data_IF_660414808741
#
_entry.id   IF_660414808741
#
_cell.length_a   1.000
_cell.length_b   1.000
_cell.length_c   1.000
_cell.angle_alpha   90.00
_cell.angle_beta   90.00
_cell.angle_gamma   90.00
#
_symmetry.space_group_name_H-M   'P 1'
#
loop_
_entity.id
_entity.type
_entity.pdbx_description
1 polymer ?
#
# COMPACT_ATOMS: atom_id res chain seq x y z
N UNK A 1 23.20 -22.59 -9.12
CA UNK A 1 23.82 -21.77 -9.19
C UNK A 1 23.62 -20.60 -9.64
N UNK A 2 23.11 -19.32 -8.91
CA UNK A 2 23.15 -17.58 -8.78
C UNK A 2 22.83 -17.44 -7.11
N UNK A 3 23.95 -17.59 -6.23
CA UNK A 3 23.88 -17.20 -5.21
C UNK A 3 24.82 -15.94 -5.24
N UNK A 4 23.50 -15.10 -5.73
CA UNK A 4 24.25 -13.28 -5.77
C UNK A 4 23.69 -13.10 -4.40
N UNK A 5 25.04 -13.09 -3.73
CA UNK A 5 25.24 -12.22 -2.36
C UNK A 5 24.40 -10.66 -2.34
N UNK A 6 23.57 -10.95 -1.94
CA UNK A 6 22.86 -9.51 -1.40
C UNK A 6 23.64 -8.34 -0.34
N UNK A 7 24.19 -7.16 -1.25
CA UNK A 7 24.90 -6.70 -1.00
C UNK A 7 24.15 -5.99 -0.04
N UNK A 8 24.92 -5.89 1.11
CA UNK A 8 24.02 -5.27 2.64
C UNK A 8 24.08 -4.03 2.24
N UNK A 9 22.27 -3.54 2.28
CA UNK A 9 22.30 -2.22 1.98
C UNK A 9 22.73 -1.35 2.92
N UNK A 10 23.95 -0.50 2.94
CA UNK A 10 24.69 0.41 4.10
C UNK A 10 23.20 1.23 4.37
N UNK A 11 22.86 0.67 5.64
CA UNK A 11 21.76 1.33 6.33
C UNK A 11 22.27 2.70 7.19
N UNK A 12 22.18 3.91 7.18
CA UNK A 12 22.57 5.40 7.76
C UNK A 12 21.64 5.28 9.10
N UNK A 13 22.49 4.82 9.99
CA UNK A 13 22.39 4.74 11.07
C UNK A 13 23.00 5.96 11.91
N UNK A 14 22.37 6.49 12.85
CA UNK A 14 22.52 7.67 13.94
C UNK A 14 21.81 7.43 15.13
N UNK A 15 22.77 7.20 16.06
CA UNK A 15 22.60 6.67 17.61
C UNK A 15 22.58 7.92 18.39
N UNK A 16 22.15 7.82 19.48
CA UNK A 16 21.61 9.22 20.35
C UNK A 16 21.27 8.37 21.59
N UNK A 17 21.06 9.88 22.65
CA UNK A 17 20.75 9.17 23.92
C UNK A 17 19.69 8.46 24.69
N UNK A 18 19.95 7.53 25.73
CA UNK A 18 18.62 7.14 26.07
C UNK A 18 18.10 6.26 24.79
N UNK A 19 18.95 5.14 23.87
CA UNK A 19 18.50 4.60 22.93
C UNK A 19 17.81 4.37 21.61
N UNK A 20 17.87 6.16 21.25
CA UNK A 20 17.21 6.82 20.09
C UNK A 20 18.39 6.23 18.92
N UNK A 21 17.58 6.01 17.92
CA UNK A 21 18.34 5.29 17.05
C UNK A 21 17.48 5.77 15.63
N UNK A 22 17.88 6.63 14.65
CA UNK A 22 17.66 7.16 13.63
C UNK A 22 18.05 6.83 12.68
N UNK A 23 16.88 5.78 11.78
CA UNK A 23 17.25 5.32 10.73
C UNK A 23 16.98 5.85 9.58
N UNK A 24 18.05 6.71 8.96
CA UNK A 24 17.87 7.90 8.14
C UNK A 24 17.87 7.23 6.74
N UNK A 25 17.50 8.19 6.12
CA UNK A 25 17.50 7.60 4.45
C UNK A 25 18.59 8.28 3.36
N UNK A 26 18.86 7.36 2.50
CA UNK A 26 20.35 8.09 1.70
C UNK A 26 20.00 9.23 1.33
N UNK A 27 21.67 9.87 1.07
CA UNK A 27 21.17 11.27 0.67
C UNK A 27 22.07 11.63 -0.79
N UNK A 28 22.03 12.30 -1.91
CA UNK A 28 22.74 12.39 -2.84
C UNK A 28 24.12 12.84 -2.62
N UNK A 29 24.49 13.41 -1.49
CA UNK A 29 25.75 13.88 -0.89
C UNK A 29 26.57 13.17 -0.24
N UNK A 30 25.93 11.73 -0.18
CA UNK A 30 26.88 10.70 0.36
C UNK A 30 27.23 10.24 -0.81
N UNK A 31 27.44 10.35 -2.08
CA UNK A 31 28.61 9.61 -3.04
C UNK A 31 28.27 10.85 -4.00
N UNK A 32 28.18 11.90 -3.56
CA UNK A 32 28.61 13.16 -4.66
C UNK A 32 28.59 14.24 -4.04
N UNK A 33 29.67 14.49 -2.71
CA UNK A 33 29.75 15.55 -2.18
C UNK A 33 30.04 16.80 -2.18
N UNK A 34 30.06 17.24 -3.79
CA UNK A 34 30.73 18.54 -4.30
C UNK A 34 28.95 18.75 -5.03
N UNK A 35 28.16 18.52 -4.82
CA UNK A 35 26.72 19.32 -5.16
C UNK A 35 26.63 20.36 -4.34
N UNK A 36 26.11 21.18 -5.45
CA UNK A 36 25.60 22.38 -5.35
C UNK A 36 24.22 22.74 -4.55
N UNK A 37 24.00 23.76 -3.73
CA UNK A 37 22.52 24.04 -3.02
C UNK A 37 22.11 25.11 -4.03
N UNK A 38 20.75 25.35 -3.49
CA UNK A 38 20.20 26.72 -4.24
C UNK A 38 18.66 26.79 -3.12
N UNK A 39 18.78 27.90 -2.71
CA UNK A 39 17.51 28.14 -2.22
C UNK A 39 16.24 27.57 -2.67
N UNK A 40 15.28 26.99 -1.64
CA UNK A 40 14.10 26.62 -2.13
C UNK A 40 13.40 27.07 -2.51
N UNK A 41 12.71 27.38 -4.31
CA UNK A 41 11.69 28.41 -4.74
C UNK A 41 9.97 28.28 -3.62
N UNK A 42 9.54 27.52 -2.87
CA UNK A 42 9.13 27.69 -1.72
C UNK A 42 9.16 29.04 -1.27
N UNK A 43 10.47 28.96 -0.64
CA UNK A 43 10.56 30.39 0.34
C UNK A 43 9.50 31.85 -0.59
N UNK A 44 9.43 31.54 -1.84
CA UNK A 44 8.98 33.26 -2.26
C UNK A 44 7.16 32.27 -2.35
N UNK A 45 6.32 31.19 -2.22
CA UNK A 45 5.54 31.03 -2.09
C UNK A 45 4.26 31.22 -1.70
N UNK A 46 3.14 32.30 -2.22
CA UNK A 46 2.38 33.16 -1.52
C UNK A 46 1.06 31.92 -0.21
N UNK A 47 1.40 30.56 -0.62
CA UNK A 47 0.44 29.63 0.26
C UNK A 47 1.24 29.44 1.41
N UNK A 48 2.52 29.30 1.34
CA UNK A 48 3.91 29.19 2.66
C UNK A 48 4.15 30.29 3.28
N UNK A 49 3.55 31.54 2.58
CA UNK A 49 3.62 32.95 3.66
C UNK A 49 3.13 32.92 5.46
N UNK A 50 1.79 31.93 5.31
CA UNK A 50 1.05 31.93 6.62
C UNK A 50 1.88 31.02 7.09
N UNK A 51 2.60 30.24 7.57
CA UNK A 51 3.05 29.17 8.13
C UNK A 51 3.53 29.46 9.05
N UNK A 52 3.69 29.54 10.33
CA UNK A 52 4.99 29.92 11.47
C UNK A 52 6.18 29.06 11.29
N UNK A 53 6.60 27.89 10.57
CA UNK A 53 7.49 27.30 10.55
C UNK A 53 7.71 26.78 8.67
N UNK A 54 7.78 27.29 7.64
CA UNK A 54 7.96 27.90 6.82
C UNK A 54 8.72 25.93 5.84
N UNK A 55 9.73 25.83 6.54
CA UNK A 55 10.34 24.65 6.21
C UNK A 55 10.94 23.23 7.72
N UNK A 56 11.12 22.10 7.31
CA UNK A 56 11.02 21.65 8.44
C UNK A 56 12.26 21.02 8.42
N UNK A 57 12.84 20.98 9.89
CA UNK A 57 14.44 21.14 10.81
C UNK A 57 14.59 19.86 9.96
N UNK A 58 16.03 19.92 9.46
CA UNK A 58 17.51 18.80 9.23
C UNK A 58 17.01 17.78 10.23
N UNK A 59 17.02 17.97 11.73
CA UNK A 59 17.10 17.40 12.90
C UNK A 59 15.39 16.89 13.39
N UNK A 60 14.84 16.97 12.67
CA UNK A 60 12.94 16.70 13.09
C UNK A 60 12.82 15.48 12.81
N UNK A 61 12.98 14.54 13.77
CA UNK A 61 12.52 12.90 13.49
C UNK A 61 10.96 12.77 14.13
N UNK A 62 10.95 11.79 13.56
CA UNK A 62 9.14 11.21 14.04
C UNK A 62 9.90 9.65 14.66
N UNK A 63 9.20 9.78 15.29
CA UNK A 63 9.11 8.21 16.82
C UNK A 63 7.89 7.19 15.98
N UNK A 64 8.96 5.67 15.64
CA UNK A 64 8.20 4.92 15.14
C UNK A 64 7.60 4.18 16.64
N UNK A 65 7.54 4.38 17.80
CA UNK A 65 7.05 3.62 19.15
C UNK A 65 7.56 4.96 19.39
N UNK A 66 5.78 5.20 20.01
CA UNK A 66 5.43 6.68 21.03
C UNK A 66 5.12 6.11 22.64
N UNK A 67 4.29 5.18 22.36
CA UNK A 67 4.16 4.28 23.88
C UNK A 67 5.28 3.58 24.29
N UNK A 68 6.15 4.31 25.58
CA UNK A 68 7.33 3.57 26.06
C UNK A 68 7.01 4.26 27.29
N UNK A 69 7.76 3.52 28.13
CA UNK A 69 8.24 3.41 29.45
C UNK A 69 8.79 4.50 29.41
N UNK A 70 8.67 4.90 31.18
CA UNK A 70 9.53 6.01 31.38
C UNK A 70 11.06 6.38 31.22
N UNK A 71 11.59 4.67 31.53
CA UNK A 71 13.43 4.23 31.47
C UNK A 71 13.43 3.40 30.47
N UNK A 72 12.54 3.38 29.31
CA UNK A 72 12.91 2.34 28.20
C UNK A 72 13.25 3.33 27.08
N UNK A 73 13.32 2.42 26.40
CA UNK A 73 14.14 2.44 24.66
C UNK A 73 13.52 3.96 24.10
N UNK A 74 13.97 4.56 23.86
CA UNK A 74 13.18 5.77 22.56
C UNK A 74 13.16 5.11 21.21
N UNK A 75 14.23 4.17 20.81
CA UNK A 75 13.60 3.20 20.00
C UNK A 75 13.88 4.10 18.63
N UNK A 76 12.97 3.40 17.72
CA UNK A 76 13.81 4.15 16.21
C UNK A 76 12.66 4.83 15.73
N UNK A 77 13.37 5.92 15.24
CA UNK A 77 13.25 6.91 14.73
C UNK A 77 13.50 7.43 12.85
N UNK A 78 12.31 8.13 12.58
CA UNK A 78 12.60 8.37 11.03
C UNK A 78 12.67 9.81 11.02
N UNK A 79 13.46 10.34 9.69
CA UNK A 79 13.48 11.76 9.55
C UNK A 79 11.87 12.45 8.72
N UNK A 80 11.69 13.63 9.45
CA UNK A 80 10.24 13.93 8.72
C UNK A 80 10.48 14.37 7.33
N UNK A 81 9.14 14.09 6.94
CA UNK A 81 9.06 14.19 5.64
C UNK A 81 8.67 15.98 5.63
N UNK A 82 8.81 16.26 4.15
CA UNK A 82 8.74 17.90 4.08
C UNK A 82 10.08 18.94 3.39
N UNK A 83 9.49 19.77 2.83
CA UNK A 83 10.46 20.96 2.15
C UNK A 83 11.21 21.59 3.07
N UNK A 84 12.26 21.23 2.65
CA UNK A 84 13.74 21.65 2.95
C UNK A 84 14.20 23.65 2.56
N UNK A 85 14.96 24.08 3.59
CA UNK A 85 15.65 25.51 3.00
C UNK A 85 16.52 25.40 1.76
N UNK A 86 16.81 24.44 1.77
CA UNK A 86 17.88 24.42 0.37
C UNK A 86 17.70 23.09 -0.07
N UNK A 87 17.57 23.27 -1.91
CA UNK A 87 17.13 21.86 -2.72
C UNK A 87 18.53 22.13 -3.74
N UNK A 88 19.11 20.44 -4.11
CA UNK A 88 20.05 20.02 -5.36
C UNK A 88 20.03 20.08 -6.26
N UNK A 89 17.75 20.78 -6.83
CA UNK A 89 18.06 20.27 -7.83
C UNK A 89 17.64 22.07 -8.58
N UNK A 90 18.08 22.65 -9.30
CA UNK A 90 17.57 23.61 -9.99
C UNK A 90 16.16 23.24 -10.92
N UNK A 91 14.55 23.89 -10.75
CA UNK A 91 13.78 23.82 -11.82
C UNK A 91 14.42 23.34 -13.80
N UNK A 92 14.44 24.16 -13.59
CA UNK A 92 15.00 24.27 -15.23
C UNK A 92 15.80 22.52 -15.93
N UNK A 93 17.11 21.94 -14.44
CA UNK A 93 17.20 20.93 -14.81
C UNK A 93 17.13 20.19 -14.77
N UNK A 94 15.19 19.67 -13.93
CA UNK A 94 15.15 18.67 -13.51
C UNK A 94 14.31 18.04 -14.40
N UNK A 95 14.38 16.74 -14.94
CA UNK A 95 13.93 15.81 -16.03
C UNK A 95 13.47 14.63 -14.73
N UNK A 96 11.96 14.96 -14.59
CA UNK A 96 11.32 13.80 -13.64
C UNK A 96 10.56 13.04 -14.52
N UNK A 97 10.86 11.76 -14.15
CA UNK A 97 9.53 10.46 -14.89
C UNK A 97 8.72 10.41 -13.44
N UNK A 98 7.54 9.42 -13.64
CA UNK A 98 6.89 8.73 -13.03
C UNK A 98 5.98 7.47 -13.62
N UNK A 99 6.50 6.37 -12.91
CA UNK A 99 6.21 4.86 -13.12
C UNK A 99 4.87 4.53 -12.34
N UNK A 100 3.90 3.96 -12.92
CA UNK A 100 2.98 2.68 -12.01
C UNK A 100 2.72 1.22 -12.41
N UNK A 101 3.39 0.63 -11.25
CA UNK A 101 3.28 -0.84 -11.16
C UNK A 101 2.37 -1.54 -10.57
N UNK A 102 2.24 -2.90 -10.93
CA UNK A 102 1.66 -3.90 -10.31
C UNK A 102 -0.15 -3.74 -10.20
N UNK A 103 -0.42 -4.41 -9.28
CA UNK A 103 -2.07 -4.13 -9.68
C UNK A 103 -2.51 -2.96 -9.35
N UNK A 104 -3.98 -2.77 -9.55
CA UNK A 104 -4.96 -1.56 -9.65
C UNK A 104 -5.36 -0.71 -7.84
N UNK A 105 -5.16 0.15 -7.33
CA UNK A 105 -5.35 0.93 -6.39
C UNK A 105 -6.06 2.07 -6.28
N UNK A 106 -7.18 2.50 -5.67
CA UNK A 106 -8.01 3.92 -5.63
C UNK A 106 -6.65 5.08 -4.88
N UNK A 107 -6.85 6.35 -5.62
CA UNK A 107 -5.61 6.99 -5.60
C UNK A 107 -4.68 6.95 -6.79
N UNK A 108 -4.53 6.15 -7.13
CA UNK A 108 -3.10 6.07 -8.07
C UNK A 108 -3.07 7.35 -9.18
N UNK A 109 -3.74 7.96 -9.73
CA UNK A 109 -4.41 9.10 -10.46
C UNK A 109 -3.69 10.09 -9.59
N UNK A 110 -4.55 9.91 -8.48
CA UNK A 110 -4.13 11.47 -7.19
C UNK A 110 -3.03 11.77 -7.33
N UNK A 111 -2.16 10.56 -7.04
CA UNK A 111 -0.72 10.18 -6.57
C UNK A 111 0.02 11.29 -7.91
N UNK A 112 -0.27 10.52 -9.14
CA UNK A 112 0.46 11.34 -10.50
C UNK A 112 0.15 12.51 -10.36
N UNK A 113 -1.37 13.18 -10.32
CA UNK A 113 -1.55 14.20 -10.53
C UNK A 113 -0.53 15.42 -9.65
N UNK A 114 -0.85 14.73 -8.04
CA UNK A 114 0.06 15.35 -6.96
C UNK A 114 1.55 15.75 -7.20
N UNK A 115 1.73 14.74 -7.66
CA UNK A 115 3.65 14.29 -8.28
C UNK A 115 4.03 15.55 -8.85
N UNK A 116 2.94 16.20 -10.32
CA UNK A 116 2.96 16.57 -10.99
C UNK A 116 2.71 18.23 -11.10
N UNK A 117 1.48 18.39 -10.28
CA UNK A 117 1.15 19.39 -9.91
C UNK A 117 2.22 19.88 -8.67
N UNK A 118 2.76 19.31 -8.10
CA UNK A 118 3.59 19.74 -7.11
C UNK A 118 5.13 19.97 -7.35
N UNK A 119 5.45 19.43 -8.79
CA UNK A 119 6.68 19.77 -9.54
C UNK A 119 6.65 21.23 -10.12
N UNK A 120 5.51 21.36 -10.48
CA UNK A 120 5.24 22.32 -11.71
C UNK A 120 4.76 23.32 -10.66
N UNK A 121 3.88 23.50 -9.94
CA UNK A 121 3.66 24.69 -9.41
C UNK A 121 4.73 24.92 -7.76
N UNK A 122 4.71 24.33 -6.86
CA UNK A 122 5.70 24.54 -6.17
C UNK A 122 7.03 24.67 -6.28
N UNK A 123 7.66 23.72 -7.53
CA UNK A 123 9.10 23.93 -7.61
C UNK A 123 9.07 24.50 -9.31
N UNK A 124 8.49 24.84 -9.95
CA UNK A 124 8.76 25.76 -11.44
C UNK A 124 9.01 24.36 -12.47
N UNK A 125 9.00 22.83 -12.23
CA UNK A 125 9.43 21.78 -13.23
C UNK A 125 8.72 21.66 -14.29
N UNK A 126 8.93 21.77 -15.26
CA UNK A 126 8.41 21.74 -16.41
C UNK A 126 8.26 20.87 -17.23
N UNK A 127 9.58 19.76 -17.23
CA UNK A 127 9.85 18.72 -17.87
C UNK A 127 9.87 17.01 -17.06
N UNK A 128 7.73 16.70 -17.14
CA UNK A 128 7.84 15.66 -16.40
C UNK A 128 7.19 14.62 -17.47
N UNK A 129 7.52 13.23 -17.39
CA UNK A 129 7.01 12.41 -18.31
C UNK A 129 6.48 11.48 -17.25
N UNK A 130 5.38 10.74 -17.77
CA UNK A 130 5.24 9.30 -17.48
C UNK A 130 5.11 8.18 -18.08
N UNK A 131 5.97 7.44 -17.81
CA UNK A 131 6.14 5.59 -18.32
C UNK A 131 5.40 5.02 -18.33
N UNK A 132 4.75 4.87 -19.42
CA UNK A 132 3.81 4.12 -19.65
C UNK A 132 4.08 2.25 -19.58
N UNK A 133 2.91 1.67 -18.65
CA UNK A 133 2.71 0.16 -18.71
C UNK A 133 3.80 -0.75 -17.34
N UNK A 134 3.97 0.28 -17.00
CA UNK A 134 5.03 0.38 -15.75
C UNK A 134 6.56 -0.28 -15.57
N UNK A 135 7.56 -1.22 -15.66
CA UNK A 135 8.99 -1.18 -15.83
C UNK A 135 8.85 -1.69 -17.00
N UNK A 136 8.90 -1.89 -17.63
CA UNK A 136 9.03 -2.57 -19.49
C UNK A 136 8.81 -1.30 -20.10
N UNK A 137 8.07 0.01 -19.60
CA UNK A 137 7.85 1.19 -20.41
C UNK A 137 9.21 1.84 -20.52
N UNK A 138 10.22 1.85 -19.57
CA UNK A 138 11.27 2.42 -19.18
C UNK A 138 12.05 1.86 -20.89
N UNK A 139 12.13 0.64 -21.42
CA UNK A 139 12.79 0.27 -22.81
C UNK A 139 12.19 0.07 -23.76
N UNK A 140 10.65 0.38 -23.78
CA UNK A 140 9.53 -0.34 -24.88
C UNK A 140 9.25 1.06 -25.38
N UNK A 141 10.39 1.75 -25.06
CA UNK A 141 9.72 3.33 -26.04
C UNK A 141 8.56 3.72 -25.53
N UNK A 142 7.61 3.99 -24.99
CA UNK A 142 6.49 4.58 -24.78
C UNK A 142 6.43 5.42 -23.39
N UNK A 143 6.64 6.99 -23.68
CA UNK A 143 6.32 7.52 -22.75
C UNK A 143 5.66 8.50 -22.70
N UNK A 144 4.83 9.80 -21.93
CA UNK A 144 3.54 10.46 -22.10
C UNK A 144 4.31 11.79 -20.92
N UNK A 145 4.30 12.55 -22.19
CA UNK A 145 4.34 14.09 -21.40
C UNK A 145 2.99 14.62 -20.57
N UNK A 146 3.58 14.56 -19.08
CA UNK A 146 2.82 15.18 -18.06
C UNK A 146 3.23 16.84 -18.26
N UNK A 147 1.89 17.60 -17.81
CA UNK A 147 1.61 18.73 -17.42
C UNK A 147 0.21 18.79 -16.80
N UNK A 148 0.01 19.74 -15.94
CA UNK A 148 -1.10 20.43 -15.22
C UNK A 148 -2.61 19.95 -15.68
N UNK A 149 -2.35 20.46 -16.96
CA UNK A 149 -3.42 20.38 -17.91
C UNK A 149 -3.74 19.34 -17.97
N UNK A 150 -2.86 17.82 -18.39
CA UNK A 150 -3.34 16.67 -18.93
C UNK A 150 -3.43 16.15 -17.45
N UNK A 151 -3.07 16.28 -16.13
CA UNK A 151 -3.39 15.52 -15.27
C UNK A 151 -4.85 16.30 -14.51
N UNK A 152 -5.54 17.51 -14.77
CA UNK A 152 -6.10 18.14 -14.39
C UNK A 152 -7.52 17.04 -13.68
N UNK A 153 -7.72 16.98 -14.23
CA UNK A 153 -9.28 15.85 -13.77
C UNK A 153 -8.79 13.99 -13.59
N UNK A 154 -8.02 13.76 -13.48
CA UNK A 154 -7.54 12.15 -13.87
C UNK A 154 -7.39 11.26 -11.94
N UNK A 155 -7.84 12.40 -11.21
CA UNK A 155 -8.16 12.45 -9.84
C UNK A 155 -9.42 11.67 -10.05
N UNK A 156 -10.08 12.27 -10.93
CA UNK A 156 -12.15 11.81 -10.66
C UNK A 156 -12.12 10.43 -10.56
N UNK A 157 -11.01 8.97 -11.58
CA UNK A 157 -11.20 8.30 -12.31
C UNK A 157 -9.92 7.13 -11.52
N UNK A 158 -10.81 6.15 -11.46
CA UNK A 158 -10.01 5.22 -10.94
C UNK A 158 -8.69 4.17 -11.88
N UNK A 159 -8.03 3.59 -11.45
CA UNK A 159 -6.91 2.71 -11.97
C UNK A 159 -5.98 4.07 -12.16
N UNK A 160 -4.83 3.80 -13.56
CA UNK A 160 -3.73 4.41 -14.02
C UNK A 160 -3.87 5.15 -15.03
N UNK A 161 -3.88 6.54 -15.28
CA UNK A 161 -3.64 7.00 -16.48
C UNK A 161 -2.00 6.54 -17.58
N UNK A 162 -1.14 5.84 -16.51
CA UNK A 162 0.14 5.76 -17.37
C UNK A 162 -0.15 3.99 -17.37
N UNK A 163 -1.36 3.23 -17.49
CA UNK A 163 -1.19 1.60 -17.43
C UNK A 163 -0.30 1.19 -16.00
N UNK A 164 -0.47 0.06 -16.16
CA UNK A 164 0.61 -0.61 -15.30
C UNK A 164 0.45 -1.84 -15.40
N UNK A 165 1.82 -2.60 -15.20
CA UNK A 165 2.41 -3.77 -15.79
C UNK A 165 2.69 -4.82 -14.22
N UNK A 166 2.68 -6.11 -14.71
CA UNK A 166 3.02 -6.81 -13.39
C UNK A 166 4.95 -7.63 -14.15
N UNK A 167 5.68 -8.10 -13.39
CA UNK A 167 7.06 -7.92 -13.66
C UNK A 167 7.90 -6.99 -14.98
N UNK A 168 8.70 -7.36 -15.49
CA UNK A 168 9.34 -6.61 -16.84
C UNK A 168 10.31 -6.27 -15.51
N UNK A 169 11.09 -5.98 -14.82
CA UNK A 169 11.93 -5.47 -13.95
C UNK A 169 13.41 -5.52 -14.64
N UNK A 170 14.30 -4.74 -15.12
CA UNK A 170 15.37 -5.17 -16.09
C UNK A 170 16.07 -4.21 -15.37
N UNK A 171 17.11 -4.37 -14.15
CA UNK A 171 17.73 -2.86 -13.37
C UNK A 171 18.84 -2.16 -14.42
N UNK A 172 19.22 -2.78 -15.59
CA UNK A 172 20.48 -2.51 -16.17
C UNK A 172 19.94 -1.51 -17.55
N UNK A 173 18.51 -2.73 -18.09
CA UNK A 173 17.66 -1.66 -18.96
C UNK A 173 17.41 0.21 -18.34
N UNK A 174 16.62 -0.30 -17.05
CA UNK A 174 15.77 0.71 -16.70
C UNK A 174 17.26 2.13 -16.36
N UNK A 175 18.08 1.74 -15.78
CA UNK A 175 18.62 2.82 -15.78
C UNK A 175 19.66 3.43 -16.71
N UNK A 176 20.08 2.16 -17.51
CA UNK A 176 20.26 3.48 -19.28
C UNK A 176 19.41 4.11 -19.81
N UNK A 177 18.18 3.44 -19.60
CA UNK A 177 16.87 4.50 -19.89
C UNK A 177 16.92 5.71 -18.87
N UNK A 178 17.12 6.03 -18.00
CA UNK A 178 17.23 6.94 -17.08
C UNK A 178 18.44 7.63 -17.68
N UNK A 179 19.27 7.69 -17.75
CA UNK A 179 20.57 7.82 -18.07
C UNK A 179 20.42 8.26 -19.85
N UNK A 180 20.11 8.15 -20.57
CA UNK A 180 19.67 7.98 -22.38
C UNK A 180 18.84 9.10 -21.82
N UNK A 181 18.14 9.12 -21.00
CA UNK A 181 17.09 9.90 -21.32
C UNK A 181 17.51 11.44 -20.42
N UNK A 182 18.32 11.70 -19.49
CA UNK A 182 18.86 12.56 -18.71
C UNK A 182 17.64 12.63 -17.57
N UNK A 183 17.16 11.68 -17.22
CA UNK A 183 16.35 11.70 -15.78
C UNK A 183 16.79 11.79 -14.50
N UNK A 184 16.47 12.74 -14.32
CA UNK A 184 17.13 13.39 -12.54
C UNK A 184 16.27 12.56 -11.21
N UNK A 185 15.27 12.53 -11.53
CA UNK A 185 13.98 12.54 -10.88
C UNK A 185 13.05 11.04 -10.94
N UNK A 186 12.83 10.30 -10.37
CA UNK A 186 12.23 8.71 -10.80
C UNK A 186 11.09 8.74 -9.30
N UNK A 187 10.10 8.88 -9.76
CA UNK A 187 8.78 8.62 -8.45
C UNK A 187 8.31 7.36 -9.15
N UNK A 188 8.45 6.27 -8.31
CA UNK A 188 8.13 4.86 -8.57
C UNK A 188 6.67 4.60 -7.59
N UNK A 189 5.66 3.88 -8.59
CA UNK A 189 4.54 4.12 -7.60
C UNK A 189 3.87 2.78 -7.65
N UNK A 190 3.90 1.86 -6.88
CA UNK A 190 3.87 0.54 -6.46
C UNK A 190 3.98 -0.19 -5.47
N UNK A 191 3.37 -1.69 -5.19
CA UNK A 191 3.68 -2.47 -4.11
C UNK A 191 4.97 -3.06 -3.40
N UNK A 192 4.91 -3.69 -2.80
CA UNK A 192 6.32 -4.67 -2.49
C UNK A 192 7.46 -4.99 -3.24
N UNK A 193 6.72 -5.68 -4.43
CA UNK A 193 7.75 -6.33 -5.65
C UNK A 193 8.46 -4.39 -6.02
N UNK A 194 7.36 -3.87 -6.43
CA UNK A 194 8.03 -2.67 -7.25
C UNK A 194 8.44 -2.00 -6.18
N UNK A 195 8.85 -1.56 -5.32
CA UNK A 195 9.58 -1.47 -4.21
C UNK A 195 10.81 -1.57 -3.69
N UNK A 196 11.00 -3.57 -4.06
CA UNK A 196 12.08 -3.86 -4.19
C UNK A 196 12.76 -3.41 -5.69
N UNK A 197 12.00 -3.56 -6.64
CA UNK A 197 12.72 -2.87 -7.43
C UNK A 197 12.99 -1.37 -7.53
N UNK A 198 12.67 -0.50 -6.74
CA UNK A 198 12.99 0.68 -6.72
C UNK A 198 14.17 0.55 -6.05
N UNK A 199 14.30 0.26 -4.97
CA UNK A 199 16.13 -0.31 -3.99
C UNK A 199 16.77 -0.64 -5.11
N UNK A 200 16.39 -1.72 -5.90
CA UNK A 200 17.86 -1.85 -7.15
C UNK A 200 18.22 -1.05 -7.94
N UNK A 201 16.95 0.04 -8.49
CA UNK A 201 17.12 0.89 -9.49
C UNK A 201 18.24 1.79 -8.64
N UNK A 202 17.90 2.17 -7.54
CA UNK A 202 18.34 3.36 -6.68
C UNK A 202 19.86 2.85 -6.33
N UNK A 203 20.35 1.84 -5.90
CA UNK A 203 21.66 0.92 -6.05
C UNK A 203 22.73 0.90 -7.32
N UNK A 204 22.11 0.47 -8.48
CA UNK A 204 22.56 0.79 -9.68
C UNK A 204 22.96 1.91 -9.96
N UNK A 205 22.06 3.30 -9.97
CA UNK A 205 22.18 4.92 -9.73
C UNK A 205 22.89 5.71 -9.14
N UNK A 206 23.06 4.41 -7.92
CA UNK A 206 24.70 5.16 -6.95
C UNK A 206 25.79 4.49 -7.46
N UNK A 207 25.82 3.25 -7.94
CA UNK A 207 27.07 2.55 -8.05
C UNK A 207 27.40 3.52 -9.50
N UNK A 208 26.53 3.70 -10.21
CA UNK A 208 27.11 4.60 -11.46
C UNK A 208 27.41 6.18 -11.38
N UNK A 209 27.35 6.45 -10.18
CA UNK A 209 27.56 7.96 -9.56
C UNK A 209 26.62 9.09 -9.70
N UNK A 210 25.63 8.63 -10.33
CA UNK A 210 24.73 9.33 -11.24
C UNK A 210 23.43 10.23 -10.31
N UNK A 211 23.68 11.99 -10.71
CA UNK A 211 22.66 12.75 -9.92
C UNK A 211 21.23 12.40 -10.44
N UNK A 212 20.78 11.29 -9.30
CA UNK A 212 19.42 10.82 -9.42
C UNK A 212 18.74 10.90 -8.14
N UNK A 213 17.62 11.31 -7.89
CA UNK A 213 16.75 11.38 -7.03
C UNK A 213 15.76 10.13 -7.27
N UNK A 214 15.83 9.24 -6.68
CA UNK A 214 15.11 7.34 -6.57
C UNK A 214 13.44 7.67 -5.74
N UNK A 215 12.73 7.93 -5.81
CA UNK A 215 11.59 8.47 -4.74
C UNK A 215 10.53 7.11 -4.73
N UNK A 216 10.25 6.23 -3.77
CA UNK A 216 9.20 5.10 -3.54
C UNK A 216 7.80 5.97 -3.10
N UNK A 217 6.80 5.40 -3.41
CA UNK A 217 5.26 5.33 -3.42
C UNK A 217 5.01 4.39 -3.08
N UNK A 218 4.80 3.85 -1.80
CA UNK A 218 3.98 2.53 -1.21
C UNK A 218 2.73 1.87 -1.54
N UNK A 219 2.24 1.52 -2.60
CA UNK A 219 0.97 1.15 -3.17
C UNK A 219 0.52 -0.22 -2.51
N UNK A 220 -0.38 -0.44 -1.59
CA UNK A 220 -0.82 -1.54 -1.38
C UNK A 220 -2.74 -1.31 -0.60
N UNK A 221 -3.58 -1.69 -1.29
CA UNK A 221 -5.29 -2.41 -0.59
C UNK A 221 -4.90 -2.90 0.90
N UNK A 222 -3.91 -3.71 1.16
CA UNK A 222 -3.84 -4.51 1.88
C UNK A 222 -3.79 -4.02 3.09
N UNK A 223 -3.26 -3.26 3.29
CA UNK A 223 -2.74 -2.20 4.40
C UNK A 223 -1.59 -2.69 4.88
N UNK A 224 -0.71 -3.21 4.14
CA UNK A 224 0.29 -4.50 4.77
C UNK A 224 1.44 -3.84 4.80
N UNK A 225 1.99 -2.91 4.61
CA UNK A 225 3.83 -2.02 4.43
C UNK A 225 3.72 -1.62 5.95
N UNK A 226 4.87 -2.33 6.67
CA UNK A 226 5.67 -2.34 7.91
C UNK A 226 5.72 -0.80 7.77
N UNK A 227 6.04 -0.05 9.21
CA UNK A 227 6.34 1.47 9.50
C UNK A 227 5.23 2.21 8.93
N UNK A 228 4.74 2.24 8.15
CA UNK A 228 3.41 3.34 7.63
C UNK A 228 1.96 2.96 8.67
N UNK A 229 1.20 3.89 9.09
CA UNK A 229 0.30 3.99 9.88
C UNK A 229 -0.81 3.27 8.93
N UNK A 230 -0.97 3.50 7.67
CA UNK A 230 -1.81 3.01 6.95
C UNK A 230 -1.34 3.58 5.09
N UNK A 231 -1.50 2.71 4.40
CA UNK A 231 -1.38 2.87 3.00
C UNK A 231 -2.98 3.37 2.33
N UNK A 232 -2.19 4.33 1.10
CA UNK A 232 -3.44 5.05 -0.09
C UNK A 232 -4.07 4.01 -0.20
N UNK A 233 -5.83 4.05 -0.73
CA UNK A 233 -6.43 3.15 -0.76
C UNK A 233 -7.11 2.51 -0.14
N UNK A 234 -6.37 2.29 0.99
CA UNK A 234 -7.28 1.20 2.02
C UNK A 234 -8.73 1.61 2.91
N UNK A 235 -8.81 3.06 3.06
CA UNK A 235 -10.05 3.88 3.65
C UNK A 235 -11.31 3.68 2.30
N UNK A 236 -10.65 3.53 0.88
CA UNK A 236 -11.72 3.33 0.07
C UNK A 236 -11.94 2.07 -0.41
N UNK A 237 -11.37 1.09 0.12
CA UNK A 237 -11.55 -0.26 -0.36
C UNK A 237 -12.34 -0.80 0.88
N UNK A 238 -12.31 -0.06 2.28
CA UNK A 238 -13.29 -0.78 3.64
C UNK A 238 -14.51 0.19 3.48
N UNK A 239 -14.65 1.11 2.44
CA UNK A 239 -15.78 1.54 2.29
C UNK A 239 -16.77 1.04 1.35
N UNK A 240 -16.07 0.19 0.22
CA UNK A 240 -16.76 0.09 -0.84
C UNK A 240 -16.35 -1.74 0.13
N UNK A 241 -16.03 -2.34 0.56
CA UNK A 241 -16.06 -4.03 0.87
C UNK A 241 -17.36 -3.89 1.64
N UNK A 242 -18.03 -2.24 2.52
CA UNK A 242 -19.43 -2.36 3.45
C UNK A 242 -19.84 -2.26 2.45
N UNK A 243 -20.02 -1.23 1.62
CA UNK A 243 -21.13 -1.49 0.17
C UNK A 243 -21.76 -2.80 -0.08
N UNK A 244 -20.32 -3.82 -0.46
CA UNK A 244 -20.79 -5.06 -0.93
C UNK A 244 -21.49 -6.04 0.48
N UNK A 245 -21.23 -5.53 1.81
CA UNK A 245 -21.52 -6.26 3.14
C UNK A 245 -22.99 -5.53 3.17
N UNK A 246 -23.37 -4.46 2.75
CA UNK A 246 -24.57 -4.01 2.80
C UNK A 246 -25.48 -4.76 2.32
N UNK A 247 -25.04 -4.97 1.12
CA UNK A 247 -26.03 -5.53 -0.29
C UNK A 247 -26.20 -6.70 0.34
N UNK A 248 -24.88 -8.07 0.58
CA UNK A 248 -25.01 -9.21 1.23
C UNK A 248 -26.18 -9.65 2.39
N UNK A 249 -25.96 -8.21 3.26
CA UNK A 249 -26.92 -8.13 4.33
C UNK A 249 -28.51 -8.08 4.01
N UNK A 250 -28.49 -7.31 3.63
CA UNK A 250 -30.13 -7.52 2.80
C UNK A 250 -30.33 -8.29 1.96
N UNK A 251 -30.27 -8.94 1.06
CA UNK A 251 -29.98 -10.16 0.76
C UNK A 251 -30.44 -11.44 1.09
N UNK A 252 -29.85 -11.48 2.22
CA UNK A 252 -29.86 -12.67 3.32
C UNK A 252 -30.80 -12.68 4.39
N UNK A 253 -31.18 -11.29 5.29
CA UNK A 253 -32.07 -10.88 5.81
C UNK A 253 -33.58 -11.24 4.99
N UNK A 254 -33.38 -10.65 3.55
CA UNK A 254 -34.89 -10.83 2.59
C UNK A 254 -35.78 -12.55 2.62
N UNK A 255 -34.57 -13.30 3.32
CA UNK A 255 -35.24 -14.84 2.51
C UNK A 255 -35.08 -15.68 4.59
N UNK A 256 -35.94 -16.58 4.39
CA UNK A 256 -35.59 -17.82 5.80
C UNK A 256 -33.90 -18.63 5.47
N UNK A 257 -33.69 -18.49 6.51
CA UNK A 257 -32.28 -19.06 6.25
C UNK A 257 -31.41 -18.64 5.48
N UNK A 258 -31.55 -17.50 5.12
CA UNK A 258 -30.27 -17.05 4.08
C UNK A 258 -28.99 -16.46 4.71
N UNK A 259 -27.48 -16.62 3.33
CA UNK A 259 -27.03 -16.74 3.80
C UNK A 259 -26.47 -16.09 2.54
N UNK A 260 -25.80 -14.49 3.15
CA UNK A 260 -24.58 -13.57 2.27
C UNK A 260 -23.14 -13.81 2.57
N UNK A 261 -22.12 -14.08 1.46
CA UNK A 261 -21.38 -14.94 1.57
C UNK A 261 -20.10 -13.54 1.21
N UNK A 262 -19.66 -12.69 1.59
CA UNK A 262 -18.85 -11.61 0.78
C UNK A 262 -17.02 -12.19 0.53
N UNK A 263 -16.55 -12.15 -0.53
CA UNK A 263 -15.42 -12.29 -0.31
C UNK A 263 -14.68 -11.16 -0.96
N UNK A 264 -13.72 -10.51 0.23
CA UNK A 264 -12.68 -9.55 0.01
C UNK A 264 -11.62 -9.70 -0.33
N UNK A 265 -10.16 -9.06 -0.81
CA UNK A 265 -9.61 -8.93 -0.97
C UNK A 265 -8.29 -9.15 0.53
N UNK A 266 -7.55 -9.38 0.19
CA UNK A 266 -7.04 -10.04 1.44
C UNK A 266 -5.77 -10.92 1.15
N UNK A 267 -4.54 -11.19 0.44
CA UNK A 267 -3.80 -12.01 -0.02
C UNK A 267 -2.99 -12.93 0.99
N UNK A 268 -2.57 -12.12 2.03
CA UNK A 268 -1.17 -12.68 3.07
C UNK A 268 -1.41 -11.89 4.23
N UNK A 269 -2.62 -10.73 4.29
CA UNK A 269 -3.28 -10.22 5.67
C UNK A 269 -4.78 -9.92 5.36
N UNK A 270 -5.10 -9.48 6.40
CA UNK A 270 -6.92 -9.89 6.45
C UNK A 270 -7.35 -8.21 7.01
N UNK A 271 -6.61 -7.61 6.89
CA UNK A 271 -6.83 -5.96 7.72
C UNK A 271 -8.14 -5.35 6.86
N UNK A 272 -8.58 -5.46 5.06
CA UNK A 272 -9.45 -5.07 4.63
C UNK A 272 -10.90 -5.58 5.55
N UNK A 273 -10.93 -7.57 5.53
CA UNK A 273 -11.80 -7.75 6.25
C UNK A 273 -12.32 -7.49 7.35
N UNK A 274 -11.29 -7.34 7.94
CA UNK A 274 -11.66 -7.25 9.33
C UNK A 274 -12.28 -5.77 9.57
N UNK A 275 -11.48 -4.40 9.21
CA UNK A 275 -11.81 -3.28 8.89
C UNK A 275 -13.61 -3.51 8.44
N UNK A 276 -13.33 -3.88 7.50
CA UNK A 276 -15.43 -3.90 6.83
C UNK A 276 -16.33 -4.24 7.91
N UNK A 277 -15.74 -5.45 7.99
CA UNK A 277 -16.61 -6.17 9.60
C UNK A 277 -16.78 -5.06 10.46
N UNK A 278 -15.87 -4.72 11.25
CA UNK A 278 -16.13 -3.77 12.22
C UNK A 278 -16.42 -2.63 11.79
N UNK A 279 -16.90 -2.02 11.02
CA UNK A 279 -17.68 -0.32 10.13
C UNK A 279 -19.12 -1.26 9.89
N UNK A 280 -19.34 -2.16 9.11
CA UNK A 280 -20.76 -2.49 8.57
C UNK A 280 -21.06 -2.79 10.40
N UNK A 281 -20.67 -3.92 10.96
CA UNK A 281 -21.49 -4.49 12.06
C UNK A 281 -22.48 -5.44 11.96
N UNK A 282 -23.21 -5.89 10.52
CA UNK A 282 -23.71 -6.65 9.86
C UNK A 282 -23.04 -7.86 9.90
N UNK A 283 -21.77 -7.93 10.18
CA UNK A 283 -21.35 -9.01 9.70
C UNK A 283 -21.30 -9.96 10.82
N UNK A 284 -21.65 -11.70 10.71
CA UNK A 284 -21.68 -12.25 11.85
C UNK A 284 -20.54 -13.46 12.21
N UNK A 285 -19.69 -13.39 10.88
CA UNK A 285 -18.78 -14.12 10.90
C UNK A 285 -17.65 -13.32 9.71
N UNK A 286 -15.83 -13.69 10.49
CA UNK A 286 -15.31 -12.80 9.43
C UNK A 286 -14.26 -13.70 9.38
N UNK A 287 -13.87 -14.65 8.54
CA UNK A 287 -12.40 -15.29 7.93
C UNK A 287 -11.16 -14.63 7.46
N UNK A 288 -10.58 -14.51 7.86
CA UNK A 288 -9.12 -14.35 7.39
C UNK A 288 -7.74 -14.96 7.48
N UNK A 289 -6.41 -14.86 6.66
CA UNK A 289 -5.02 -15.93 6.27
C UNK A 289 -4.64 -16.04 7.91
N UNK A 290 -4.79 -15.03 8.81
CA UNK A 290 -4.10 -15.38 9.88
C UNK A 290 -4.93 -15.81 10.95
N UNK A 291 -5.92 -16.17 10.81
CA UNK A 291 -6.91 -16.74 11.66
C UNK A 291 -7.31 -18.32 11.18
N UNK A 292 -6.78 -19.31 11.32
CA UNK A 292 -7.29 -20.25 11.16
C UNK A 292 -8.67 -20.94 11.89
N UNK A 293 -9.23 -21.72 11.22
CA UNK A 293 -10.85 -22.29 11.27
C UNK A 293 -10.57 -23.48 10.63
N UNK A 294 -11.72 -24.34 11.00
CA UNK A 294 -11.94 -25.61 10.55
C UNK A 294 -13.35 -26.01 10.44
N UNK A 295 -13.84 -26.42 9.63
CA UNK A 295 -15.43 -26.80 9.15
C UNK A 295 -16.59 -27.44 9.45
N UNK A 296 -15.95 -28.84 10.43
CA UNK A 296 -16.59 -29.62 11.15
C UNK A 296 -16.55 -29.58 12.38
N UNK A 297 -17.01 -30.29 13.04
CA UNK A 297 -16.88 -30.82 14.75
C UNK A 297 -17.33 -29.58 15.89
N UNK A 298 -16.80 -30.00 17.30
CA UNK A 298 -17.41 -28.77 17.93
C UNK A 298 -16.64 -27.77 18.16
N UNK A 299 -17.13 -26.70 17.76
CA UNK A 299 -16.21 -25.67 17.91
C UNK A 299 -16.02 -25.42 16.41
N UNK A 300 -16.44 -25.95 15.14
CA UNK A 300 -16.51 -25.89 13.98
C UNK A 300 -17.27 -24.61 13.13
N UNK A 301 -16.92 -24.23 12.22
CA UNK A 301 -17.67 -22.94 11.28
C UNK A 301 -18.89 -23.36 11.09
N UNK A 302 -19.56 -24.53 10.58
CA UNK A 302 -20.74 -25.40 10.19
C UNK A 302 -21.90 -25.28 12.02
N UNK A 303 -21.24 -26.09 13.24
CA UNK A 303 -21.73 -25.55 14.39
C UNK A 303 -22.23 -24.11 14.48
N UNK A 304 -20.74 -23.36 13.98
CA UNK A 304 -21.40 -21.42 14.37
C UNK A 304 -22.57 -21.12 13.70
N UNK A 305 -22.44 -21.43 11.70
CA UNK A 305 -23.81 -20.60 10.98
C UNK A 305 -25.15 -21.54 11.32
N UNK A 306 -24.99 -23.26 12.07
CA UNK A 306 -26.28 -23.56 12.41
C UNK A 306 -26.87 -22.70 13.78
N UNK A 307 -26.11 -22.32 14.64
CA UNK A 307 -26.44 -21.91 15.92
C UNK A 307 -26.68 -19.97 15.29
N UNK A 308 -26.12 -19.77 14.50
CA UNK A 308 -26.62 -18.21 14.17
C UNK A 308 -27.74 -18.17 13.63
N UNK A 309 -27.95 -19.26 12.28
CA UNK A 309 -29.31 -19.05 11.29
C UNK A 309 -30.65 -19.43 12.60
N UNK A 310 -30.50 -20.46 13.55
CA UNK A 310 -31.57 -20.83 14.13
C UNK A 310 -32.04 -19.40 15.70
N UNK A 311 -30.60 -18.56 15.52
CA UNK A 311 -30.83 -17.42 16.81
C UNK A 311 -31.79 -16.07 15.91
N UNK A 312 -31.27 -15.98 14.30
CA UNK A 312 -31.37 -14.62 13.78
C UNK A 312 -32.16 -14.76 12.34
N UNK A 313 -32.27 -16.40 12.09
CA UNK A 313 -33.07 -16.56 10.70
C UNK A 313 -32.23 -15.94 9.18
N UNK A 314 -30.83 -15.46 9.66
CA UNK A 314 -29.62 -15.00 8.70
C UNK A 314 -28.67 -15.03 9.03
N UNK A 315 -27.60 -15.28 8.12
CA UNK A 315 -25.94 -14.87 8.49
C UNK A 315 -25.27 -14.47 7.70
N UNK A 316 -24.70 -13.25 7.98
CA UNK A 316 -23.29 -12.26 6.84
C UNK A 316 -22.23 -13.11 7.22
N UNK A 317 -21.25 -13.95 6.06
CA UNK A 317 -19.96 -14.22 6.26
C UNK A 317 -19.16 -13.16 5.55
N UNK A 318 -18.12 -12.90 6.09
CA UNK A 318 -17.04 -12.37 5.11
C UNK A 318 -15.82 -13.29 5.27
N UNK A 319 -15.24 -13.15 4.09
CA UNK A 319 -13.86 -14.17 3.69
C UNK A 319 -12.89 -13.27 2.84
N UNK A 320 -11.27 -12.97 3.61
CA UNK A 320 -10.69 -12.58 3.02
C UNK A 320 -10.06 -13.79 1.84
N UNK A 321 -9.64 -13.28 0.81
CA UNK A 321 -8.99 -14.64 -0.44
C UNK A 321 -8.12 -15.49 -0.04
N UNK A 322 -6.82 -14.71 0.94
CA UNK A 322 -5.83 -15.65 1.49
C UNK A 322 -6.63 -16.73 2.75
N UNK A 323 -7.81 -16.45 3.13
CA UNK A 323 -8.55 -17.49 4.38
C UNK A 323 -8.54 -18.72 3.80
N UNK A 324 -8.31 -19.89 4.58
CA UNK A 324 -8.60 -20.89 4.10
C UNK A 324 -8.22 -22.01 3.09
N UNK A 325 -7.12 -21.36 2.36
CA UNK A 325 -6.31 -21.90 1.29
C UNK A 325 -5.96 -23.27 1.55
N UNK A 326 -5.05 -23.80 2.63
CA UNK A 326 -4.79 -24.85 2.90
C UNK A 326 -6.21 -26.22 3.36
N UNK A 327 -6.93 -25.74 3.77
CA UNK A 327 -8.07 -26.79 3.74
C UNK A 327 -8.71 -26.64 2.26
N UNK A 328 -8.88 -25.89 1.30
CA UNK A 328 -9.15 -25.78 -0.34
C UNK A 328 -8.07 -26.84 -0.58
N UNK A 329 -6.99 -26.57 -0.51
CA UNK A 329 -5.79 -27.08 -1.18
C UNK A 329 -5.39 -28.64 -1.00
N UNK A 330 -6.27 -29.04 0.16
CA UNK A 330 -6.53 -30.53 0.53
C UNK A 330 -7.57 -30.94 -0.14
N UNK A 331 -8.42 -30.14 -0.49
CA UNK A 331 -10.03 -30.69 -1.07
C UNK A 331 -9.70 -30.78 -2.64
N UNK A 332 -8.62 -30.06 -3.49
CA UNK A 332 -9.15 -30.15 -4.56
C UNK A 332 -7.58 -30.94 -5.57
N UNK A 333 -6.79 -31.21 -4.83
CA UNK A 333 -5.39 -31.75 -5.54
C UNK A 333 -4.56 -31.23 -7.04
N UNK A 334 -4.81 -29.85 -7.11
CA UNK A 334 -4.42 -28.80 -7.67
C UNK A 334 -2.95 -28.70 -7.47
N UNK A 335 -2.11 -28.52 -9.00
CA UNK A 335 -1.35 -27.92 -8.79
C UNK A 335 -0.96 -26.12 -8.98
N UNK A 336 -0.11 -25.53 -7.92
CA UNK A 336 -0.56 -24.30 -8.04
C UNK A 336 0.59 -23.61 -9.23
N UNK A 337 -0.13 -22.70 -9.75
CA UNK A 337 -0.02 -22.00 -10.93
C UNK A 337 0.74 -20.47 -10.56
N UNK A 338 1.69 -20.14 -10.67
CA UNK A 338 2.32 -18.93 -10.21
C UNK A 338 1.73 -17.44 -11.51
N UNK A 339 1.92 -16.22 -10.90
CA UNK A 339 1.44 -15.39 -12.04
C UNK A 339 3.33 -14.91 -12.34
N UNK A 340 3.31 -13.94 -13.26
CA UNK A 340 3.95 -13.13 -13.99
C UNK A 340 5.33 -12.43 -13.25
N UNK A 341 4.94 -12.42 -11.92
CA UNK A 341 5.31 -11.48 -10.78
C UNK A 341 6.04 -12.81 -10.05
N UNK A 342 5.80 -13.88 -10.09
CA UNK A 342 6.08 -14.88 -9.42
C UNK A 342 5.08 -15.35 -7.98
N UNK A 343 4.38 -14.58 -7.76
CA UNK A 343 3.05 -15.02 -6.61
C UNK A 343 2.46 -16.15 -7.31
N UNK A 344 1.85 -16.78 -6.04
CA UNK A 344 1.36 -18.28 -6.19
C UNK A 344 -0.22 -17.53 -6.27
N UNK A 345 -1.04 -18.10 -7.29
CA UNK A 345 -2.34 -17.84 -7.34
C UNK A 345 -3.39 -18.32 -6.17
N UNK A 346 -4.02 -17.82 -5.63
CA UNK A 346 -4.98 -18.20 -5.06
C UNK A 346 -6.33 -19.09 -5.59
N UNK A 347 -6.66 -19.69 -4.89
CA UNK A 347 -8.14 -19.89 -5.46
C UNK A 347 -9.24 -19.86 -4.58
N UNK A 348 -10.31 -19.95 -5.81
CA UNK A 348 -11.32 -19.09 -5.29
C UNK A 348 -12.34 -19.98 -4.24
N UNK A 349 -11.98 -19.03 -2.64
CA UNK A 349 -12.37 -19.86 -1.49
C UNK A 349 -14.14 -19.11 -1.67
N UNK A 350 -14.30 -18.02 -1.72
CA UNK A 350 -15.57 -17.30 -1.71
C UNK A 350 -16.69 -18.94 -2.14
N UNK A 351 -16.13 -18.89 -3.31
CA UNK A 351 -17.59 -20.05 -3.97
C UNK A 351 -16.77 -21.41 -3.49
N UNK A 352 -16.23 -21.91 -3.02
CA UNK A 352 -15.44 -22.84 -2.08
C UNK A 352 -16.15 -23.21 -1.22
N UNK A 353 -16.07 -22.10 -0.30
CA UNK A 353 -16.55 -21.88 1.11
C UNK A 353 -18.37 -22.13 1.14
N UNK A 354 -18.82 -21.72 0.12
CA UNK A 354 -20.32 -21.31 -0.67
C UNK A 354 -21.02 -22.97 -0.84
N UNK A 355 -20.18 -23.75 -1.55
CA UNK A 355 -20.57 -24.78 -2.13
C UNK A 355 -20.24 -25.53 -0.75
N UNK A 356 -19.38 -25.64 0.18
CA UNK A 356 -19.50 -26.62 1.36
C UNK A 356 -20.48 -25.81 2.32
N UNK A 357 -20.54 -25.00 2.83
CA UNK A 357 -21.93 -24.73 3.44
C UNK A 357 -23.35 -25.20 2.79
N UNK A 358 -23.35 -25.14 1.54
CA UNK A 358 -24.57 -25.36 0.78
C UNK A 358 -24.77 -26.74 0.83
N UNK A 359 -24.02 -27.34 0.87
CA UNK A 359 -23.54 -29.46 1.40
C UNK A 359 -24.10 -29.31 2.46
N UNK A 360 -23.34 -28.79 3.44
CA UNK A 360 -24.06 -28.73 4.81
C UNK A 360 -25.29 -28.62 5.35
N UNK A 361 -25.79 -27.17 4.73
CA UNK A 361 -26.86 -26.92 4.86
C UNK A 361 -28.23 -27.19 4.40
N UNK A 362 -28.04 -28.24 3.24
CA UNK A 362 -28.82 -29.10 2.65
C UNK A 362 -29.95 -29.78 3.35
N UNK A 363 -29.94 -30.11 4.32
CA UNK A 363 -30.79 -30.69 5.76
C UNK A 363 -32.18 -29.66 6.74
N UNK A 364 -31.20 -28.40 6.20
CA UNK A 364 -32.02 -27.33 7.12
C UNK A 364 -33.29 -26.82 5.88
N UNK A 365 -32.87 -26.72 4.87
CA UNK A 365 -33.97 -26.03 3.81
C UNK A 365 -33.22 -24.60 3.80
N UNK A 366 -32.62 -24.08 3.62
CA UNK A 366 -31.58 -22.90 4.07
C UNK A 366 -32.16 -21.97 2.15
N UNK A 367 -32.49 -21.17 1.96
CA UNK A 367 -33.61 -21.29 0.72
C UNK A 367 -32.75 -20.56 -0.30
N UNK A 368 -32.08 -19.69 0.10
CA UNK A 368 -31.13 -18.56 -0.87
C UNK A 368 -29.15 -18.44 0.15
N UNK A 369 -28.76 -18.84 -0.88
CA UNK A 369 -27.04 -18.41 -0.64
C UNK A 369 -26.39 -17.36 -1.48
N UNK A 370 -26.25 -16.21 -1.47
CA UNK A 370 -25.89 -15.05 -2.15
C UNK A 370 -24.27 -15.05 -1.96
N UNK A 371 -23.00 -15.02 -2.80
CA UNK A 371 -21.89 -14.68 -3.25
C UNK A 371 -21.82 -13.43 -3.57
N UNK A 372 -20.92 -12.63 -3.00
CA UNK A 372 -20.45 -11.53 -3.69
C UNK A 372 -18.80 -11.55 -3.79
N UNK A 373 -18.68 -11.36 -5.07
CA UNK A 373 -17.35 -10.77 -5.54
C UNK A 373 -16.97 -8.92 -5.74
N UNK A 374 -17.10 -8.39 -4.82
CA UNK A 374 -16.46 -6.63 -4.96
C UNK A 374 -15.03 -6.55 -5.63
N UNK A 375 -14.15 -7.49 -5.73
CA UNK A 375 -12.72 -7.35 -5.45
C UNK A 375 -12.36 -6.44 -6.66
N UNK A 376 -13.10 -6.58 -7.66
CA UNK A 376 -12.55 -5.42 -9.09
C UNK A 376 -13.08 -4.35 -8.77
N UNK A 377 -14.35 -4.07 -8.33
CA UNK A 377 -15.21 -2.94 -8.28
C UNK A 377 -14.22 -2.10 -6.82
N UNK A 378 -13.62 -2.90 -5.79
CA UNK A 378 -13.06 -2.06 -4.57
C UNK A 378 -11.86 -1.70 -5.76
N UNK A 379 -11.26 -2.00 -6.19
CA UNK A 379 -9.76 -1.51 -6.75
C UNK A 379 -10.10 -0.63 -7.47
N UNK A 380 -10.80 -0.62 -9.30
CA UNK A 380 -11.13 0.24 -9.91
C UNK A 380 -11.71 1.72 -9.93
N UNK A 381 -11.91 2.22 -8.87
CA UNK A 381 -12.75 3.49 -8.38
C UNK A 381 -12.36 4.54 -7.79
N UNK A 382 -12.25 5.87 -8.27
CA UNK A 382 -11.68 6.52 -7.70
C UNK A 382 -11.15 6.67 -6.14
N UNK A 383 -10.45 7.14 -5.53
CA UNK A 383 -9.94 7.17 -3.94
C UNK A 383 -11.35 8.28 -3.47
N UNK A 384 -11.75 8.15 -2.07
CA UNK A 384 -12.55 8.62 -1.16
C UNK A 384 -11.70 9.82 -1.23
N UNK A 385 -12.57 11.04 -0.08
CA UNK A 385 -11.92 11.95 0.31
C UNK A 385 -11.23 12.21 1.04
N UNK A 386 -10.47 11.22 2.37
CA UNK A 386 -9.69 10.81 3.16
C UNK A 386 -8.20 10.09 2.46
N UNK A 387 -8.66 8.92 1.24
CA UNK A 387 -7.41 8.56 0.42
C UNK A 387 -6.82 9.52 -0.17
N UNK A 388 -7.91 10.68 -0.97
CA UNK A 388 -7.17 11.78 -2.05
C UNK A 388 -6.31 12.94 -0.91
N UNK A 389 -6.59 12.94 0.78
CA UNK A 389 -5.71 13.98 0.76
C UNK A 389 -4.59 13.05 1.57
N UNK A 390 -4.78 11.64 1.76
CA UNK A 390 -3.34 11.21 1.93
C UNK A 390 -2.58 11.29 0.75
N UNK A 391 -3.02 10.59 -0.43
CA UNK A 391 -2.61 10.61 -1.96
C UNK A 391 -1.69 12.54 -2.40
N UNK A 392 -2.25 13.39 -1.71
CA UNK A 392 -1.39 14.81 -1.86
C UNK A 392 -0.56 14.92 -0.88
N UNK A 393 -0.43 14.19 0.48
CA UNK A 393 0.43 14.43 1.29
C UNK A 393 1.67 13.51 1.18
N UNK A 394 1.53 12.22 0.91
CA UNK A 394 2.57 11.15 0.09
C UNK A 394 3.32 12.02 -1.14
N UNK A 395 2.31 12.47 -2.37
CA UNK A 395 2.93 12.55 -3.30
C UNK A 395 3.99 14.35 -2.63
N UNK A 396 3.62 15.26 -2.43
CA UNK A 396 4.22 16.55 -1.94
C UNK A 396 5.29 16.18 -0.95
N UNK A 397 5.27 14.96 -0.32
CA UNK A 397 6.53 14.51 0.50
C UNK A 397 7.85 13.71 -0.34
N UNK A 398 7.02 13.18 -1.09
CA UNK A 398 8.36 12.33 -2.04
C UNK A 398 8.69 13.55 -2.81
N UNK A 399 8.00 14.70 -3.37
CA UNK A 399 8.50 15.78 -4.38
C UNK A 399 9.34 16.25 -3.29
N UNK A 400 9.31 17.10 -2.32
CA UNK A 400 9.86 17.72 -1.48
C UNK A 400 11.40 16.97 -1.09
N UNK A 401 11.11 15.50 -0.93
CA UNK A 401 12.10 14.98 -0.62
C UNK A 401 13.42 14.29 -1.78
N UNK A 402 13.27 14.38 -3.01
CA UNK A 402 13.80 14.51 -4.13
C UNK A 402 14.29 15.87 -4.43
N UNK A 403 13.23 17.13 -4.60
CA UNK A 403 14.21 18.50 -4.53
C UNK A 403 15.37 18.22 -3.67
N UNK A 404 14.69 18.33 -2.43
CA UNK A 404 15.72 18.18 -1.42
C UNK A 404 16.94 17.54 -1.20
N UNK A 405 17.64 16.51 -2.46
CA UNK A 405 18.45 15.28 -2.63
C UNK A 405 18.49 14.77 -2.09
N UNK A 406 17.12 14.25 -0.91
CA UNK A 406 17.47 12.43 -0.54
C UNK A 406 16.74 11.72 -2.00
N UNK A 407 17.30 10.37 -1.75
CA UNK A 407 17.24 9.39 -2.60
C UNK A 407 17.05 8.02 -1.76
N UNK A 408 16.71 6.43 -2.54
CA UNK A 408 16.84 5.67 -1.92
C UNK A 408 15.95 5.38 -1.14
N UNK A 409 14.26 6.11 -0.78
CA UNK A 409 13.19 6.39 0.33
C UNK A 409 11.97 5.93 -0.10
N UNK A 410 11.31 5.60 0.37
CA UNK A 410 9.83 6.05 0.63
C UNK A 410 9.35 6.76 1.31
N UNK A 411 7.86 7.76 0.94
CA UNK A 411 7.53 7.80 2.08
C UNK A 411 5.87 7.56 2.78
N UNK A 412 5.93 8.29 3.88
CA UNK A 412 4.43 7.54 4.83
C UNK A 412 4.03 8.09 6.05
N UNK A 413 2.95 7.93 6.50
CA UNK A 413 2.58 7.98 7.78
C UNK A 413 3.31 7.44 9.13
N UNK A 414 3.87 7.85 9.79
CA UNK A 414 3.96 7.43 10.94
C UNK A 414 3.82 8.30 12.15
N UNK A 415 2.93 7.51 13.21
CA UNK A 415 2.16 7.83 14.10
C UNK A 415 1.84 9.36 13.79
N UNK A 416 0.59 9.51 12.57
CA UNK A 416 0.30 10.79 12.26
C UNK A 416 0.89 11.87 11.57
N UNK A 417 2.63 11.33 11.75
CA UNK A 417 3.10 12.73 10.79
C UNK A 417 4.22 11.65 9.60
N UNK A 418 4.64 12.75 8.17
CA UNK A 418 4.85 11.92 7.26
C UNK A 418 6.56 11.98 7.37
N UNK A 419 6.89 10.98 7.51
CA UNK A 419 8.55 10.66 7.22
C UNK A 419 9.00 10.27 5.82
N UNK A 420 10.23 10.05 5.90
CA UNK A 420 11.07 9.76 4.85
C UNK A 420 11.81 8.10 5.70
N UNK A 421 11.42 7.01 4.84
CA UNK A 421 11.54 6.07 5.19
C UNK A 421 12.76 4.93 4.45
N UNK A 422 13.85 4.18 4.77
CA UNK A 422 14.61 3.74 3.70
C UNK A 422 13.67 2.46 3.41
N UNK A 423 14.10 2.23 2.23
CA UNK A 423 13.59 0.95 1.12
C UNK A 423 13.75 -0.11 1.97
N UNK A 424 14.69 -0.27 2.53
CA UNK A 424 14.79 -1.93 3.84
C UNK A 424 13.77 -2.42 4.01
N UNK A 425 13.43 -1.06 5.01
CA UNK A 425 12.42 -1.17 6.23
C UNK A 425 11.17 -1.60 5.81
N UNK A 426 10.75 -1.16 4.38
CA UNK A 426 9.46 -1.13 3.93
C UNK A 426 9.09 -2.58 3.42
N UNK A 427 10.21 -2.95 2.88
CA UNK A 427 10.66 -4.17 2.46
C UNK A 427 10.76 -5.42 2.84
N UNK A 428 11.11 -5.31 4.15
CA UNK A 428 11.92 -6.40 5.06
C UNK A 428 10.53 -7.18 5.63
N UNK A 429 9.28 -7.15 6.00
CA UNK A 429 8.11 -7.67 6.29
C UNK A 429 6.76 -7.13 5.41
N UNK A 430 5.96 -8.13 5.64
CA UNK A 430 4.16 -7.92 5.65
C UNK A 430 3.89 -7.53 7.04
N UNK A 431 2.82 -6.54 7.45
CA UNK A 431 2.40 -6.45 8.70
C UNK A 431 1.14 -7.29 8.34
N UNK A 432 0.62 -8.15 9.30
CA UNK A 432 -0.47 -9.06 9.02
C UNK A 432 -1.43 -8.51 10.48
N UNK A 433 -2.77 -9.10 10.83
CA UNK A 433 -3.37 -8.83 11.50
C UNK A 433 -3.07 -9.48 12.97
N UNK A 434 -2.94 -8.93 13.84
CA UNK A 434 -2.07 -9.67 15.00
C UNK A 434 -3.25 -9.80 15.65
N UNK A 435 -3.91 -11.33 15.46
CA UNK A 435 -5.47 -12.41 16.27
C UNK A 435 -4.87 -12.00 17.74
N UNK A 436 -4.08 -11.76 18.72
CA UNK A 436 -3.89 -11.89 19.78
C UNK A 436 -3.71 -10.72 20.54
N UNK A 437 -4.38 -9.32 19.81
CA UNK A 437 -4.38 -8.01 20.00
C UNK A 437 -5.65 -7.47 20.11
N UNK A 438 -6.06 -6.23 20.84
CA UNK A 438 -7.26 -5.89 20.83
C UNK A 438 -8.10 -5.28 19.71
N UNK A 439 -7.35 -5.31 18.67
CA UNK A 439 -8.54 -5.07 17.53
C UNK A 439 -9.43 -6.22 16.97
N UNK A 440 -8.53 -7.44 16.97
CA UNK A 440 -9.01 -8.62 16.80
C UNK A 440 -9.84 -9.32 17.78
N UNK A 441 -9.52 -8.81 18.74
CA UNK A 441 -10.75 -9.29 20.31
C UNK A 441 -11.82 -8.29 20.40
N UNK A 442 -11.49 -6.88 19.96
CA UNK A 442 -12.98 -6.51 19.73
C UNK A 442 -14.13 -6.61 18.48
N UNK A 443 -13.43 -7.06 17.24
CA UNK A 443 -13.81 -7.67 16.46
C UNK A 443 -15.19 -9.15 16.49
N UNK A 444 -14.27 -9.94 17.48
CA UNK A 444 -14.88 -10.97 17.91
C UNK A 444 -16.01 -10.72 18.99
N UNK A 445 -15.07 -9.55 20.00
CA UNK A 445 -16.90 -9.17 20.36
C UNK A 445 -17.99 -8.52 19.79
N UNK A 446 -17.92 -8.07 18.42
CA UNK A 446 -18.86 -7.11 17.92
C UNK A 446 -19.81 -8.37 16.98
N UNK A 447 -19.26 -9.13 16.75
CA UNK A 447 -19.43 -10.38 15.82
C UNK A 447 -20.52 -10.91 16.78
N UNK A 448 -19.83 -11.33 17.99
CA UNK A 448 -20.11 -12.50 18.90
C UNK A 448 -19.82 -13.92 17.99
N UNK A 449 -18.50 -13.76 17.05
CA UNK A 449 -18.34 -15.07 16.43
C UNK A 449 -16.65 -15.96 17.45
N UNK A 450 -17.05 -16.75 17.92
CA UNK A 450 -16.09 -17.56 18.53
C UNK A 450 -14.70 -17.66 17.71
N UNK A 451 -13.83 -17.56 18.42
CA UNK A 451 -12.41 -18.41 18.33
C UNK A 451 -12.45 -19.65 17.59
N UNK A 452 -11.85 -19.86 16.42
CA UNK A 452 -11.61 -21.04 15.90
C UNK A 452 -10.54 -21.84 16.00
N UNK A 453 -9.56 -21.34 16.84
CA UNK A 453 -8.38 -21.77 17.25
C UNK A 453 -8.50 -22.99 18.01
#
# INVERSE_FOLDING_TARGET
MADGGCAAINTKIEEGEGGYILEDVPHLTDYLPSLLTYPNPLQDNPAYSVVKQYFVDVDDTVAQKIVVHKNGDRGIHFRRAGPRQKVYFKSDEVHACIVTCGGLCPGLNTVIREIVCGLHYMYGVSKIIGIDGGYMGFYSKNTVTLTPKVVNDIHKRGGTVLGTSRGGHDTSKIVDSIQDRGINQVYVIGGDGTQKGAAVIYEEVRRRGLKVSVAGIPKTIDNDIPVIDRSFGFDTAVEEAQRAINAAHVEAESTENGIGVVKLMGRYSGFIAMYATLASRDVDCCLIPESPFFLEGKGGLFQFIRKRLKENGHMVIVIAEGAGQDLLTESMQSMGQQDASGNKQLQDVGFWISHRIKVHTFAIRASIMIVADPTYMIRAIPGNASDNVYCTLLAQSAVHGAMAGYTGFTCGPVNGRHSYIPFNRITEKQNKVVITDRMWARLLSSTNQPSFL
#
